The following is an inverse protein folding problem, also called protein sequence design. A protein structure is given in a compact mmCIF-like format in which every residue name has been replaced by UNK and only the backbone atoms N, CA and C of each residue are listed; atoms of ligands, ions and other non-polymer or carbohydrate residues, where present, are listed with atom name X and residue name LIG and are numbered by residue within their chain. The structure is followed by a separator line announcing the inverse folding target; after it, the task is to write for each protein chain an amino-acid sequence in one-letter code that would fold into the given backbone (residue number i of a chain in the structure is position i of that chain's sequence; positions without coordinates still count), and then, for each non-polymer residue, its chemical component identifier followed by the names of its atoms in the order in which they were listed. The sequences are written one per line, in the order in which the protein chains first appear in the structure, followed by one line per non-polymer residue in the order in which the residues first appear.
data_IF_248196159464
#
_entry.id   IF_248196159464
#
_cell.length_a   1.000
_cell.length_b   1.000
_cell.length_c   1.000
_cell.angle_alpha   90.00
_cell.angle_beta   90.00
_cell.angle_gamma   90.00
#
_symmetry.space_group_name_H-M   'P 1'
#
loop_
_entity.id
_entity.type
_entity.pdbx_description
1 polymer ?
#
# COMPACT_ATOMS: atom_id res chain seq x y z
N UNK A 1 -12.92 -12.25 -10.02
CA UNK A 1 -11.45 -11.76 -9.19
C UNK A 1 -11.62 -9.90 -9.72
N UNK A 2 -11.86 -9.33 -9.03
CA UNK A 2 -11.38 -7.88 -9.88
C UNK A 2 -9.98 -7.41 -9.40
N UNK A 3 -9.46 -7.14 -10.85
CA UNK A 3 -8.01 -6.61 -10.64
C UNK A 3 -7.94 -5.03 -10.87
N UNK A 4 -7.69 -5.16 -9.38
CA UNK A 4 -7.45 -3.79 -8.91
C UNK A 4 -5.79 -2.83 -9.04
N UNK A 5 -5.77 -2.31 -10.03
CA UNK A 5 -4.61 -1.80 -9.70
C UNK A 5 -4.70 -0.82 -8.77
N UNK A 6 -3.57 -0.95 -7.93
CA UNK A 6 -3.61 -0.23 -6.49
C UNK A 6 -2.56 1.34 -7.08
N UNK A 7 -2.38 2.56 -6.48
CA UNK A 7 -1.53 3.38 -6.41
C UNK A 7 -0.27 3.08 -5.65
N UNK A 8 1.15 3.28 -6.04
CA UNK A 8 2.07 2.57 -4.80
C UNK A 8 1.74 3.44 -3.25
N UNK A 9 1.23 4.67 -3.40
CA UNK A 9 0.48 5.51 -1.75
C UNK A 9 0.05 4.64 -1.29
N UNK A 10 -1.15 4.00 -2.00
CA UNK A 10 -2.80 3.47 -1.53
C UNK A 10 -1.85 1.78 -0.98
N UNK A 11 -1.22 0.81 -1.80
CA UNK A 11 -0.38 -0.09 -1.40
C UNK A 11 0.07 -0.17 -0.31
N UNK A 12 1.28 0.60 -0.18
CA UNK A 12 2.39 0.90 1.45
C UNK A 12 1.43 1.27 2.38
N UNK A 13 0.15 2.42 2.15
CA UNK A 13 -0.83 2.75 3.34
C UNK A 13 -1.59 1.05 3.71
N UNK A 14 -2.27 0.44 2.89
CA UNK A 14 -2.82 -0.63 3.40
C UNK A 14 -1.87 -1.80 3.96
N UNK A 15 -0.69 -2.01 3.17
CA UNK A 15 0.63 -2.39 3.95
C UNK A 15 1.26 -2.29 5.28
N UNK A 16 0.93 -0.95 5.59
CA UNK A 16 1.54 -0.42 6.69
C UNK A 16 0.27 -0.64 8.01
N UNK A 17 -0.83 -0.75 7.49
CA UNK A 17 -2.19 -1.13 8.43
C UNK A 17 -2.21 -2.26 8.60
N UNK A 18 -1.49 -2.83 8.00
CA UNK A 18 -1.22 -4.55 8.53
C UNK A 18 -1.05 -4.77 9.84
N UNK A 19 -0.50 -3.79 10.21
CA UNK A 19 -0.74 -3.73 12.18
C UNK A 19 -1.28 -2.04 12.14
N UNK A 20 -1.80 -1.95 13.63
CA UNK A 20 -2.89 -0.72 14.27
C UNK A 20 -1.49 0.47 14.13
N UNK A 21 -1.99 1.62 13.57
CA UNK A 21 -1.37 2.45 13.68
C UNK A 21 -1.67 3.97 13.63
N UNK A 22 -1.85 5.00 14.08
CA UNK A 22 -1.86 6.24 14.25
C UNK A 22 -1.41 6.85 12.89
N UNK A 23 -1.84 8.18 12.44
CA UNK A 23 -1.42 8.77 11.21
C UNK A 23 -0.46 9.31 10.89
N UNK A 24 0.66 9.67 12.04
CA UNK A 24 1.93 10.14 11.94
C UNK A 24 2.58 8.61 11.79
N UNK A 25 2.36 7.85 12.47
CA UNK A 25 3.40 6.23 12.27
C UNK A 25 3.42 5.89 10.72
N UNK A 26 1.71 6.23 10.16
CA UNK A 26 1.72 5.47 8.93
C UNK A 26 2.65 6.10 7.72
N UNK A 27 2.89 7.87 7.77
CA UNK A 27 3.44 8.27 7.32
C UNK A 27 5.34 7.87 7.46
N UNK A 28 6.00 7.51 8.84
CA UNK A 28 7.06 7.07 8.90
C UNK A 28 7.43 5.67 8.28
N UNK A 29 6.39 4.96 8.33
CA UNK A 29 6.50 3.46 7.91
C UNK A 29 5.91 3.11 6.52
N UNK A 30 5.53 4.12 5.92
CA UNK A 30 5.54 4.05 4.55
C UNK A 30 6.86 4.77 4.07
N UNK A 31 6.82 5.89 4.24
CA UNK A 31 8.88 6.45 4.35
C UNK A 31 9.57 5.60 4.26
N UNK A 32 9.74 4.91 5.38
CA UNK A 32 10.67 3.72 5.25
C UNK A 32 10.69 2.44 4.06
N UNK A 33 9.09 1.62 4.24
CA UNK A 33 8.54 0.32 3.28
C UNK A 33 9.39 1.02 1.64
N UNK A 34 9.73 2.53 1.50
CA UNK A 34 9.24 2.88 0.06
C UNK A 34 11.03 3.09 0.40
N UNK A 35 12.02 3.29 0.80
CA UNK A 35 12.85 3.32 0.66
C UNK A 35 13.14 4.96 0.70
N UNK A 36 11.97 5.81 0.85
CA UNK A 36 12.09 7.08 1.31
C UNK A 36 11.32 7.92 -0.69
N UNK A 37 10.64 6.76 -1.93
CA UNK A 37 10.40 7.36 -2.38
C UNK A 37 8.99 7.65 -2.33
N UNK A 38 8.33 7.21 -1.39
CA UNK A 38 6.95 7.55 -1.29
C UNK A 38 6.84 8.52 0.00
N UNK A 39 7.04 10.05 -0.03
CA UNK A 39 6.63 10.60 1.10
C UNK A 39 5.09 11.50 1.31
N UNK A 40 4.47 10.90 2.31
CA UNK A 40 2.90 11.47 2.70
C UNK A 40 3.06 12.48 3.48
N UNK A 41 2.77 13.87 3.12
CA UNK A 41 2.04 15.02 3.54
C UNK A 41 0.51 14.78 4.19
N UNK A 42 0.67 15.33 5.53
CA UNK A 42 -0.31 15.11 6.58
C UNK A 42 -2.20 15.41 5.67
N UNK A 43 -2.03 16.70 4.37
CA UNK A 43 -3.27 16.56 3.67
C UNK A 43 -3.52 15.26 2.64
N UNK A 44 -2.52 15.11 1.81
CA UNK A 44 -2.21 13.57 1.03
C UNK A 44 -3.00 11.99 1.62
N UNK A 45 -2.30 12.13 3.60
CA UNK A 45 -2.71 10.93 3.82
C UNK A 45 -4.11 11.04 4.24
N UNK A 46 -4.65 12.13 4.94
CA UNK A 46 -5.41 12.45 5.24
C UNK A 46 -6.83 11.94 4.04
N UNK A 47 -6.76 12.41 2.98
CA UNK A 47 -7.11 12.34 2.00
C UNK A 47 -7.26 10.94 1.67
N UNK A 48 -6.25 10.68 1.57
CA UNK A 48 -6.19 8.42 1.67
C UNK A 48 -6.89 8.12 2.46
N UNK A 49 -6.77 7.92 3.72
CA UNK A 49 -7.46 7.48 4.48
C UNK A 49 -8.76 7.15 4.64
N UNK A 50 -9.41 8.88 4.55
CA UNK A 50 -10.74 9.23 4.02
C UNK A 50 -11.48 8.55 3.05
N UNK A 51 -10.76 7.64 2.01
CA UNK A 51 -11.06 7.77 1.06
C UNK A 51 -11.01 5.93 1.13
N UNK A 52 -10.13 5.41 1.95
CA UNK A 52 -10.05 3.88 2.10
C UNK A 52 -11.15 3.56 3.23
N UNK A 53 -11.64 4.69 3.88
CA UNK A 53 -12.82 4.30 4.94
C UNK A 53 -13.69 4.54 4.56
N UNK A 54 -14.01 5.25 3.16
CA UNK A 54 -15.26 5.04 2.88
C UNK A 54 -15.48 3.93 2.09
N UNK A 55 -14.16 3.33 1.18
CA UNK A 55 -14.60 1.81 0.61
C UNK A 55 -14.60 0.98 1.66
N UNK A 56 -14.47 0.93 2.86
CA UNK A 56 -14.50 -0.11 3.71
C UNK A 56 -12.94 -1.11 3.86
N UNK A 57 -12.21 -0.46 2.96
CA UNK A 57 -10.23 -1.43 3.11
C UNK A 57 -9.93 -1.16 4.23
N UNK A 58 -10.15 -0.01 5.20
CA UNK A 58 -9.59 0.40 6.64
C UNK A 58 -10.64 0.56 7.52
N UNK A 59 -10.64 0.78 8.90
CA UNK A 59 -10.88 0.65 9.92
C UNK A 59 -10.32 1.58 10.79
N UNK A 60 -11.75 2.72 11.24
CA UNK A 60 -10.80 4.01 12.53
C UNK A 60 -11.38 2.87 14.14
N UNK A 61 -10.13 2.72 14.84
CA UNK A 61 -10.41 2.25 15.97
C UNK A 61 -10.76 3.68 16.94
N UNK A 62 -11.65 3.08 17.97
CA UNK A 62 -12.30 3.69 19.00
C UNK A 62 -11.32 4.41 19.93
N UNK A 63 -10.78 5.68 19.48
CA UNK A 63 -9.59 6.11 20.33
C UNK A 63 -10.08 6.52 21.66
N UNK A 64 -9.88 7.32 22.75
CA UNK A 64 -9.85 7.84 24.01
C UNK A 64 -11.03 8.98 23.38
N UNK A 65 -12.33 9.19 23.98
CA UNK A 65 -12.53 10.63 23.74
C UNK A 65 -12.06 11.71 24.02
N UNK A 66 -11.64 12.53 23.04
CA UNK A 66 -10.61 13.96 22.82
C UNK A 66 -9.43 13.55 22.53
N UNK A 67 -9.02 12.08 22.16
CA UNK A 67 -7.65 12.29 21.88
C UNK A 67 -7.19 12.84 20.11
N UNK A 68 -6.74 13.13 19.79
CA UNK A 68 -6.20 13.62 18.39
C UNK A 68 -5.48 12.39 17.64
N UNK A 69 -5.32 11.48 18.21
CA UNK A 69 -4.53 10.19 17.46
C UNK A 69 -5.40 9.10 17.06
N UNK A 70 -6.18 9.06 16.32
CA UNK A 70 -6.85 8.42 15.61
C UNK A 70 -6.39 6.92 15.23
N UNK A 71 -6.49 6.08 15.78
CA UNK A 71 -5.97 4.66 15.22
C UNK A 71 -6.78 3.82 14.10
N UNK A 72 -5.65 3.46 12.78
CA UNK A 72 -6.04 2.72 11.85
C UNK A 72 -5.91 1.33 11.59
N UNK A 73 -6.93 0.63 11.46
CA UNK A 73 -6.17 -1.10 10.63
C UNK A 73 -7.32 -1.20 9.46
N UNK A 74 -6.64 -2.40 8.49
CA UNK A 74 -6.99 -2.69 7.97
C UNK A 74 -8.20 -3.85 7.72
N UNK A 75 -9.31 -3.36 6.90
CA UNK A 75 -10.10 -4.66 7.15
C UNK A 75 -9.75 -6.08 6.57
N UNK A 76 -10.74 -7.01 6.76
CA UNK A 76 -11.06 -8.35 5.53
C UNK A 76 -11.04 -8.04 4.24
N UNK A 77 -11.24 -7.31 3.57
CA UNK A 77 -11.57 -6.48 2.42
C UNK A 77 -10.52 -5.68 1.86
N UNK A 78 -10.01 -4.87 2.70
CA UNK A 78 -8.71 -4.19 2.84
C UNK A 78 -7.55 -5.33 2.35
N UNK A 79 -7.35 -6.31 2.92
CA UNK A 79 -6.42 -7.34 2.97
C UNK A 79 -6.41 -8.19 1.64
N UNK A 80 -7.59 -8.60 1.41
CA UNK A 80 -8.43 -8.93 -0.03
C UNK A 80 -7.56 -8.16 -1.19
N UNK A 81 -8.10 -7.09 -1.12
CA UNK A 81 -7.64 -5.98 -2.08
C UNK A 81 -6.12 -5.88 -2.21
N UNK A 82 -5.72 -5.71 -1.19
CA UNK A 82 -3.83 -5.72 -0.92
C UNK A 82 -3.44 -6.88 -1.27
N UNK A 83 -3.96 -8.10 -1.14
CA UNK A 83 -3.67 -9.35 -1.85
C UNK A 83 -3.37 -9.52 -3.32
N UNK A 84 -4.81 -9.57 -4.06
CA UNK A 84 -4.87 -9.06 -5.09
C UNK A 84 -3.74 -8.47 -5.83
N UNK A 85 -3.50 -7.00 -5.07
CA UNK A 85 -2.63 -6.48 -6.11
C UNK A 85 -1.08 -6.87 -5.70
N UNK A 86 -0.27 -7.36 -4.81
CA UNK A 86 0.76 -8.20 -4.72
C UNK A 86 0.89 -9.32 -5.90
N UNK A 87 -0.20 -10.10 -6.13
CA UNK A 87 -0.38 -10.92 -7.07
C UNK A 87 -0.40 -10.44 -8.72
N UNK A 88 -0.79 -9.25 -8.56
CA UNK A 88 -0.42 -8.55 -10.09
C UNK A 88 0.83 -7.86 -10.04
N UNK A 89 1.27 -7.27 -9.22
CA UNK A 89 2.73 -7.04 -8.80
C UNK A 89 3.69 -8.06 -9.63
N UNK A 90 3.41 -9.25 -8.81
CA UNK A 90 4.43 -10.05 -9.29
C UNK A 90 4.22 -10.52 -10.54
N UNK A 91 3.04 -10.58 -11.31
CA UNK A 91 2.89 -10.97 -12.43
C UNK A 91 3.24 -9.70 -13.70
N UNK A 92 3.70 -9.07 -13.20
CA UNK A 92 4.09 -7.69 -14.10
C UNK A 92 5.73 -7.78 -13.90
N UNK A 93 5.88 -7.96 -12.72
CA UNK A 93 7.55 -8.37 -12.47
C UNK A 93 8.36 -9.41 -13.41
N UNK A 94 7.38 -10.30 -13.28
CA UNK A 94 7.66 -11.62 -14.28
C UNK A 94 7.92 -11.93 -15.49
N UNK A 95 6.91 -11.11 -16.42
CA UNK A 95 6.54 -10.71 -17.57
C UNK A 95 7.25 -9.55 -18.28
N UNK A 96 8.03 -8.71 -17.26
CA UNK A 96 8.50 -7.37 -17.30
C UNK A 96 10.21 -8.14 -17.65
N UNK A 97 11.28 -9.46 -16.67
CA UNK A 97 12.09 -9.90 -16.80
C UNK A 97 12.25 -10.72 -17.49
N UNK A 98 11.17 -11.53 -18.35
CA UNK A 98 10.72 -12.53 -19.04
C UNK A 98 11.22 -11.85 -20.57
N UNK A 99 11.17 -10.55 -20.64
CA UNK A 99 11.07 -9.50 -22.10
C UNK A 99 12.41 -9.18 -21.63
N UNK A 100 12.38 -8.12 -21.04
CA UNK A 100 13.93 -7.86 -20.47
C UNK A 100 15.14 -8.17 -20.32
N UNK A 101 15.01 -9.30 -19.43
CA UNK A 101 16.37 -10.51 -19.20
C UNK A 101 16.33 -10.76 -20.12
N UNK A 102 16.16 -10.91 -21.53
CA UNK A 102 16.21 -12.29 -22.73
C UNK A 102 17.22 -11.51 -23.44
N UNK A 103 18.05 -10.94 -23.53
CA UNK A 103 19.24 -10.05 -24.33
C UNK A 103 20.65 -10.56 -24.25
N UNK A 104 20.98 -11.13 -23.18
CA UNK A 104 22.41 -11.39 -22.86
C UNK A 104 22.95 -13.51 -23.19
N UNK A 105 22.17 -13.45 -24.49
CA UNK A 105 22.51 -14.80 -25.26
C UNK A 105 22.29 -15.51 -26.19
N UNK A 106 23.04 -14.08 -26.99
CA UNK A 106 23.41 -14.06 -28.83
C UNK A 106 24.67 -13.93 -28.94
N UNK A 107 25.39 -13.64 -28.13
CA UNK A 107 27.34 -13.17 -28.33
C UNK A 107 28.02 -14.59 -28.06
N UNK A 108 28.19 -15.37 -29.43
CA UNK A 108 29.45 -16.09 -29.82
C UNK A 108 29.23 -17.38 -28.78
N UNK A 109 29.20 -18.63 -29.59
CA UNK A 109 30.12 -19.02 -30.82
C UNK A 109 29.54 -20.05 -31.69
#
# INVERSE_FOLDING_TARGET
MTQIALTEAVYYILLSLTKVRHGYGIMQDVEELSGGRVHLAAGTLYGALTALLTKGWIAALPGERDSRKKEYTITAEGREVLQAELVRLKELCANGEKILGGNDENGHS
#
